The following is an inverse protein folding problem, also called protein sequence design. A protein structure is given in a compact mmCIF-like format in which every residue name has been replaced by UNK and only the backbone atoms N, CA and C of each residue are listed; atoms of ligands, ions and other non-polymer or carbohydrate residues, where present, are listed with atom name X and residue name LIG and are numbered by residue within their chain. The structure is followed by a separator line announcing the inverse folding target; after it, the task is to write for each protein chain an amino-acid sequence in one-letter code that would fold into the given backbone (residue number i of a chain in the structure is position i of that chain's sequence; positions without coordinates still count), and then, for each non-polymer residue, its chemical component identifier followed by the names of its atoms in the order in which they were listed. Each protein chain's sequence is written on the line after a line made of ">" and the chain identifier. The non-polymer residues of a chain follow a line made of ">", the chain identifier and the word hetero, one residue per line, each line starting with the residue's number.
data_IF_154601802861
#
_entry.id   IF_154601802861
#
_cell.length_a   1.000
_cell.length_b   1.000
_cell.length_c   1.000
_cell.angle_alpha   90.00
_cell.angle_beta   90.00
_cell.angle_gamma   90.00
#
_symmetry.space_group_name_H-M   'P 1'
#
loop_
_entity.id
_entity.type
_entity.pdbx_description
1 polymer ?
#
# COMPACT_ATOMS: atom_id res chain seq x y z
N UNK A 1 -9.51 70.65 -21.06
CA UNK A 1 -9.46 70.44 -19.91
C UNK A 1 -9.78 69.02 -19.33
N UNK A 2 -9.55 68.51 -20.12
CA UNK A 2 -10.41 66.47 -20.00
C UNK A 2 -9.51 65.97 -18.47
N UNK A 3 -10.48 65.38 -18.25
CA UNK A 3 -9.73 64.81 -16.08
C UNK A 3 -9.98 63.78 -16.65
N UNK A 4 -9.38 62.59 -17.14
CA UNK A 4 -8.75 60.87 -17.27
C UNK A 4 -9.12 60.78 -15.72
N UNK A 5 -9.93 59.84 -15.27
CA UNK A 5 -10.34 58.97 -14.17
C UNK A 5 -9.05 57.94 -14.10
N UNK A 6 -8.55 57.48 -12.42
CA UNK A 6 -7.72 56.97 -12.36
C UNK A 6 -8.08 55.55 -12.09
N UNK A 7 -7.52 54.78 -12.59
CA UNK A 7 -7.34 53.12 -12.34
C UNK A 7 -7.69 52.63 -10.71
N UNK A 8 -8.94 51.85 -10.69
CA UNK A 8 -9.11 51.51 -9.27
C UNK A 8 -7.95 50.45 -9.05
N UNK A 9 -7.91 50.10 -8.02
CA UNK A 9 -6.94 48.76 -7.49
C UNK A 9 -7.41 47.94 -7.77
N UNK A 10 -6.62 47.02 -8.54
CA UNK A 10 -6.73 45.99 -9.33
C UNK A 10 -5.96 44.71 -7.47
N UNK A 11 -7.36 44.13 -7.31
CA UNK A 11 -7.05 43.10 -6.29
C UNK A 11 -6.25 42.01 -6.97
N UNK A 12 -5.25 41.63 -6.93
CA UNK A 12 -4.32 40.07 -7.20
C UNK A 12 -5.31 39.07 -6.83
N UNK A 13 -5.56 38.21 -7.87
CA UNK A 13 -5.91 37.29 -7.05
C UNK A 13 -5.52 36.25 -6.25
N UNK A 14 -5.76 36.27 -4.81
CA UNK A 14 -5.49 35.79 -3.68
C UNK A 14 -4.92 34.42 -4.11
N UNK A 15 -4.33 33.58 -3.64
CA UNK A 15 -3.72 32.02 -3.84
C UNK A 15 -4.95 31.36 -3.09
N UNK A 16 -5.15 29.83 -4.61
CA UNK A 16 -6.71 29.02 -4.58
C UNK A 16 -6.14 28.55 -2.95
N UNK A 17 -7.38 28.56 -2.52
CA UNK A 17 -7.37 27.71 -0.79
C UNK A 17 -7.35 26.46 -1.23
N UNK A 18 -6.18 26.32 -0.42
CA UNK A 18 -5.60 24.92 -0.32
C UNK A 18 -6.36 23.77 0.73
N UNK A 19 -8.00 24.19 0.15
CA UNK A 19 -8.81 23.04 0.83
C UNK A 19 -8.76 21.81 0.18
N UNK A 20 -7.69 20.84 0.49
CA UNK A 20 -8.47 20.11 -0.87
C UNK A 20 -9.63 19.48 0.14
N UNK A 21 -11.04 19.10 -0.88
CA UNK A 21 -12.44 19.22 -0.08
C UNK A 21 -12.01 17.57 0.62
N UNK A 22 -12.05 17.89 1.72
CA UNK A 22 -12.21 16.66 2.91
C UNK A 22 -13.12 15.34 2.56
N UNK A 23 -14.07 15.46 1.49
CA UNK A 23 -14.66 14.11 0.80
C UNK A 23 -14.09 13.46 -0.16
N UNK A 24 -13.05 14.16 -0.15
CA UNK A 24 -11.96 13.16 -0.87
C UNK A 24 -11.05 11.98 -0.72
N UNK A 25 -10.80 12.18 0.64
CA UNK A 25 -10.39 11.13 1.39
C UNK A 25 -11.26 10.19 2.18
N UNK A 26 -12.89 10.12 2.02
CA UNK A 26 -13.39 9.46 2.77
C UNK A 26 -13.81 8.56 0.88
N UNK A 27 -13.73 9.30 0.14
CA UNK A 27 -13.98 8.46 -0.97
C UNK A 27 -13.11 7.97 -0.89
N UNK A 28 -11.80 7.81 -1.51
CA UNK A 28 -10.70 6.93 -1.69
C UNK A 28 -10.65 5.83 -0.72
N UNK A 29 -10.79 6.27 0.32
CA UNK A 29 -10.79 5.24 1.63
C UNK A 29 -11.87 4.05 1.33
N UNK A 30 -13.32 4.10 0.63
CA UNK A 30 -14.57 3.64 0.22
C UNK A 30 -14.30 2.92 -0.65
N UNK A 31 -13.04 3.38 -1.74
CA UNK A 31 -13.40 3.10 -3.33
C UNK A 31 -11.92 1.96 -2.76
N UNK A 32 -10.80 1.92 -1.93
CA UNK A 32 -9.82 1.21 -1.06
C UNK A 32 -10.07 0.28 -0.63
N UNK A 33 -10.81 0.10 0.24
CA UNK A 33 -11.83 -1.19 1.33
C UNK A 33 -12.77 -1.63 0.32
N UNK A 34 -13.39 -1.21 -0.77
CA UNK A 34 -14.14 -1.98 -1.80
C UNK A 34 -13.59 -2.99 -2.28
N UNK A 35 -12.65 -2.07 -3.15
CA UNK A 35 -11.97 -3.28 -4.23
C UNK A 35 -10.64 -4.00 -3.46
N UNK A 36 -10.46 -4.02 -2.34
CA UNK A 36 -9.67 -5.30 -1.41
C UNK A 36 -10.62 -6.31 -1.43
N UNK A 37 -11.99 -5.67 -0.90
CA UNK A 37 -12.87 -7.00 -0.60
C UNK A 37 -13.54 -7.79 -2.05
N UNK A 38 -13.10 -7.25 -3.07
CA UNK A 38 -13.57 -7.66 -4.81
C UNK A 38 -12.31 -8.51 -5.10
N UNK A 39 -11.09 -8.00 -5.03
CA UNK A 39 -9.48 -8.63 -5.39
C UNK A 39 -9.45 -9.58 -4.23
N UNK A 40 -9.65 -9.48 -2.95
CA UNK A 40 -9.79 -11.01 -2.90
C UNK A 40 -10.20 -12.12 -2.94
N UNK A 41 -11.44 -12.15 -3.91
CA UNK A 41 -11.90 -13.37 -4.41
C UNK A 41 -11.30 -13.61 -5.91
N UNK A 42 -10.92 -12.58 -6.55
CA UNK A 42 -9.98 -12.61 -7.77
C UNK A 42 -9.02 -13.23 -7.63
N UNK A 43 -8.06 -12.93 -6.74
CA UNK A 43 -6.49 -13.70 -6.06
C UNK A 43 -6.76 -14.70 -6.13
N UNK A 44 -8.11 -15.43 -5.43
CA UNK A 44 -8.08 -16.55 -4.98
C UNK A 44 -8.26 -17.35 -6.52
N UNK A 45 -8.91 -16.74 -7.09
CA UNK A 45 -9.22 -17.62 -8.63
C UNK A 45 -7.79 -17.72 -9.01
N UNK A 46 -7.28 -16.23 -9.60
CA UNK A 46 -6.06 -16.55 -10.13
C UNK A 46 -4.74 -17.61 -9.55
N UNK A 47 -5.24 -18.03 -8.12
CA UNK A 47 -4.40 -18.96 -7.51
C UNK A 47 -4.53 -20.40 -7.72
N UNK A 48 -5.90 -20.15 -8.06
CA UNK A 48 -6.55 -21.52 -8.63
C UNK A 48 -6.07 -21.78 -10.19
N UNK A 49 -6.06 -20.97 -10.92
CA UNK A 49 -5.74 -20.69 -12.02
C UNK A 49 -4.49 -21.61 -12.33
N UNK A 50 -3.07 -21.36 -12.18
CA UNK A 50 -2.14 -20.72 -11.99
C UNK A 50 -1.72 -22.62 -11.07
N UNK A 51 -2.38 -22.77 -10.36
CA UNK A 51 -2.04 -24.29 -9.96
C UNK A 51 -3.14 -25.09 -10.68
N UNK A 52 -4.01 -25.21 -11.30
CA UNK A 52 -4.65 -25.93 -12.34
C UNK A 52 -3.74 -26.03 -14.11
N UNK A 53 -2.82 -24.73 -13.85
CA UNK A 53 -2.02 -24.60 -15.21
C UNK A 53 -0.50 -25.70 -15.02
N UNK A 54 0.05 -25.57 -13.56
CA UNK A 54 0.99 -26.34 -13.41
C UNK A 54 0.78 -27.84 -13.27
N UNK A 55 -0.05 -28.18 -12.26
CA UNK A 55 -0.54 -29.56 -12.76
C UNK A 55 -0.94 -30.25 -13.80
N UNK A 56 -1.54 -29.68 -14.56
CA UNK A 56 -1.97 -30.20 -16.08
C UNK A 56 -1.00 -30.05 -17.20
N UNK A 57 0.35 -29.12 -17.12
CA UNK A 57 1.51 -29.32 -17.69
C UNK A 57 2.18 -30.53 -17.53
N UNK A 58 2.28 -31.37 -18.41
CA UNK A 58 3.45 -32.48 -18.90
C UNK A 58 4.55 -32.29 -18.32
N UNK A 59 5.35 -30.95 -18.26
CA UNK A 59 6.56 -30.64 -17.82
C UNK A 59 6.57 -30.70 -16.12
N UNK A 60 5.32 -30.42 -15.70
CA UNK A 60 5.61 -29.85 -14.44
C UNK A 60 5.22 -31.14 -13.40
N UNK A 61 3.42 -31.52 -13.85
CA UNK A 61 2.96 -32.45 -13.04
C UNK A 61 2.65 -32.20 -11.77
N UNK A 62 1.54 -32.40 -10.67
CA UNK A 62 0.97 -32.53 -9.30
C UNK A 62 1.95 -32.57 -9.04
N UNK A 63 2.75 -33.65 -8.52
CA UNK A 63 3.95 -33.89 -7.93
C UNK A 63 5.18 -32.98 -8.20
N UNK A 64 5.20 -32.06 -8.59
CA UNK A 64 6.29 -30.94 -9.16
C UNK A 64 6.75 -30.54 -7.68
N UNK A 65 7.90 -29.59 -7.24
CA UNK A 65 8.34 -28.99 -6.24
C UNK A 65 7.80 -28.00 -6.42
N UNK A 66 7.60 -26.85 -7.68
CA UNK A 66 6.43 -25.67 -7.88
C UNK A 66 5.47 -26.00 -7.66
N UNK A 67 4.54 -26.84 -7.61
CA UNK A 67 3.34 -27.10 -6.96
C UNK A 67 3.27 -26.81 -5.85
N UNK A 68 3.85 -27.29 -4.92
CA UNK A 68 4.05 -27.80 -3.31
C UNK A 68 4.56 -25.83 -3.10
N UNK A 69 5.41 -24.98 -3.81
CA UNK A 69 5.88 -24.04 -3.88
C UNK A 69 4.93 -23.08 -3.38
N UNK A 70 3.84 -22.87 -5.03
CA UNK A 70 2.45 -22.32 -5.68
C UNK A 70 1.62 -22.21 -4.62
N UNK A 71 1.41 -23.07 -3.48
CA UNK A 71 0.50 -23.72 -2.79
C UNK A 71 1.30 -23.02 -1.05
N UNK A 72 2.57 -22.74 -0.94
CA UNK A 72 2.58 -22.27 -0.35
C UNK A 72 2.23 -20.64 -0.08
N UNK A 73 2.84 -20.10 -1.15
CA UNK A 73 1.95 -18.77 -1.33
C UNK A 73 0.22 -18.67 -0.91
N UNK A 74 -0.35 -19.18 -1.79
CA UNK A 74 -1.35 -19.43 -1.13
C UNK A 74 -2.15 -19.38 -0.06
N UNK A 75 -1.12 -20.43 0.75
CA UNK A 75 -0.99 -20.39 1.91
C UNK A 75 -0.78 -19.16 2.69
N UNK A 76 -0.04 -18.67 2.70
CA UNK A 76 0.62 -17.29 2.99
C UNK A 76 -0.68 -16.43 3.15
N UNK A 77 -0.83 -16.26 1.52
CA UNK A 77 -1.62 -14.93 1.05
C UNK A 77 -3.02 -15.76 2.29
N UNK A 78 -3.53 -16.69 2.25
CA UNK A 78 -4.78 -17.04 3.23
C UNK A 78 -4.89 -16.44 4.62
N UNK A 79 -3.38 -17.00 5.19
CA UNK A 79 -3.48 -16.26 6.90
C UNK A 79 -3.27 -15.18 6.76
N UNK A 80 -2.17 -14.19 6.08
CA UNK A 80 -2.16 -12.70 5.56
C UNK A 80 -3.53 -12.00 5.77
N UNK A 81 -4.52 -12.58 4.89
CA UNK A 81 -5.76 -12.00 4.41
C UNK A 81 -6.59 -11.82 6.08
N UNK A 82 -6.46 -13.56 6.34
CA UNK A 82 -7.14 -13.38 7.58
C UNK A 82 -6.64 -12.72 8.83
N UNK A 83 -5.21 -12.21 9.32
CA UNK A 83 -4.62 -11.60 10.14
C UNK A 83 -4.64 -10.11 9.33
N UNK A 84 -5.13 -9.40 8.20
CA UNK A 84 -5.36 -8.90 8.42
C UNK A 84 -6.85 -8.07 8.80
N UNK A 85 -7.53 -9.15 8.51
CA UNK A 85 -9.36 -8.41 8.54
C UNK A 85 -9.08 -8.75 10.61
N UNK A 86 -8.74 -9.21 11.12
CA UNK A 86 -8.83 -9.38 12.83
C UNK A 86 -7.92 -8.36 13.46
N UNK A 87 -6.96 -7.43 12.32
CA UNK A 87 -5.89 -6.22 12.90
C UNK A 87 -7.31 -4.96 12.36
N UNK A 88 -8.08 -5.24 11.14
CA UNK A 88 -9.10 -4.10 11.10
C UNK A 88 -10.25 -4.42 11.79
N UNK A 89 -10.17 -5.54 12.40
CA UNK A 89 -11.09 -5.37 13.66
C UNK A 89 -11.04 -4.88 14.71
N UNK A 90 -9.63 -5.33 15.19
CA UNK A 90 -8.98 -4.28 16.20
C UNK A 90 -8.85 -3.03 16.24
N UNK A 91 -8.79 -2.64 15.01
CA UNK A 91 -8.48 -1.38 15.15
C UNK A 91 -9.42 -0.40 14.67
N UNK A 92 -10.67 -1.09 14.24
CA UNK A 92 -12.02 -0.19 14.43
C UNK A 92 -12.11 -0.04 15.94
N UNK A 93 -12.28 -1.27 16.68
CA UNK A 93 -12.87 -0.97 18.20
C UNK A 93 -11.96 -0.12 18.95
N UNK A 94 -10.99 0.08 18.54
CA UNK A 94 -9.90 1.19 19.11
C UNK A 94 -10.47 2.12 18.90
N UNK A 95 -10.68 2.78 17.26
CA UNK A 95 -11.54 4.09 17.15
C UNK A 95 -12.39 4.36 17.63
N UNK A 96 -13.44 3.43 17.51
CA UNK A 96 -14.62 3.36 18.36
C UNK A 96 -14.41 3.77 19.68
N UNK A 97 -13.91 3.71 20.40
CA UNK A 97 -13.42 3.57 21.44
C UNK A 97 -12.71 5.46 22.08
N UNK A 98 -12.08 5.69 20.89
CA UNK A 98 -11.46 7.12 20.86
C UNK A 98 -12.64 7.79 20.76
N UNK A 99 -13.59 7.61 19.70
CA UNK A 99 -14.97 8.30 19.34
C UNK A 99 -16.02 8.25 20.58
N UNK A 100 -15.94 7.22 21.50
CA UNK A 100 -16.86 7.39 22.52
C UNK A 100 -16.59 7.85 23.94
N UNK A 101 -14.89 7.56 24.14
CA UNK A 101 -14.78 7.97 25.29
C UNK A 101 -13.61 9.07 25.08
N UNK A 102 -12.86 9.25 24.45
CA UNK A 102 -11.92 10.84 24.17
C UNK A 102 -12.61 11.76 23.79
N UNK A 103 -13.40 11.84 22.71
CA UNK A 103 -13.79 13.11 22.15
C UNK A 103 -15.00 13.71 23.28
N UNK A 104 -16.13 13.04 24.12
CA UNK A 104 -16.65 13.65 25.25
C UNK A 104 -15.91 14.31 26.53
N UNK A 105 -14.46 13.85 26.28
CA UNK A 105 -13.99 14.10 27.83
C UNK A 105 -13.71 15.19 28.02
N UNK A 106 -13.61 16.35 27.48
CA UNK A 106 -13.46 17.85 27.44
C UNK A 106 -14.97 18.28 28.07
N UNK A 107 -15.85 17.05 27.60
CA UNK A 107 -16.90 18.07 28.75
C UNK A 107 -17.43 17.12 29.73
N UNK A 108 -16.84 16.24 30.23
CA UNK A 108 -16.95 15.48 31.21
C UNK A 108 -16.91 16.16 32.65
N UNK A 109 -17.12 15.91 33.82
CA UNK A 109 -17.32 15.97 35.20
C UNK A 109 -15.52 15.56 35.56
N UNK A 110 -14.81 14.83 34.60
CA UNK A 110 -13.93 14.45 35.50
C UNK A 110 -12.80 15.53 35.31
N UNK A 111 -11.92 15.35 36.39
CA UNK A 111 -10.29 15.77 36.84
C UNK A 111 -9.72 16.34 35.80
N UNK A 112 -8.60 17.23 35.68
CA UNK A 112 -8.02 17.60 34.58
C UNK A 112 -6.40 16.11 34.76
N UNK A 113 -6.64 15.78 36.57
CA UNK A 113 -5.69 14.34 36.14
C UNK A 113 -6.31 13.39 35.54
N UNK A 114 -7.20 12.66 35.88
CA UNK A 114 -8.14 11.65 34.99
C UNK A 114 -8.39 12.02 33.65
N UNK A 115 -8.61 13.57 33.05
CA UNK A 115 -8.70 13.16 31.70
C UNK A 115 -6.88 13.04 30.72
N UNK A 116 -6.13 13.87 31.28
CA UNK A 116 -4.71 13.62 30.87
C UNK A 116 -4.23 12.16 31.06
N UNK A 117 -4.55 11.13 32.16
CA UNK A 117 -4.36 9.99 32.13
C UNK A 117 -4.90 9.26 31.23
N UNK A 118 -6.44 9.37 30.47
CA UNK A 118 -7.36 8.85 30.03
C UNK A 118 -6.47 8.99 28.42
N UNK A 119 -6.10 9.97 28.29
CA UNK A 119 -5.31 10.54 26.77
C UNK A 119 -4.34 9.83 26.62
N UNK A 120 -3.16 10.35 27.93
CA UNK A 120 -2.32 9.28 27.90
C UNK A 120 -2.34 7.56 27.45
N UNK A 121 -3.51 7.25 28.17
CA UNK A 121 -3.71 5.44 27.58
C UNK A 121 -4.18 5.33 26.00
N UNK A 122 -4.69 6.43 25.59
CA UNK A 122 -5.20 6.40 24.39
C UNK A 122 -3.90 6.60 23.37
N UNK A 123 -2.82 7.50 23.72
CA UNK A 123 -1.43 7.68 23.05
C UNK A 123 -0.51 6.51 23.48
N UNK A 124 -0.87 5.80 24.24
CA UNK A 124 0.19 4.14 24.57
C UNK A 124 -0.52 3.22 23.31
N UNK A 125 -1.73 3.83 22.87
CA UNK A 125 -2.09 2.36 22.40
C UNK A 125 -1.77 2.62 21.30
N UNK A 126 -2.02 3.85 20.43
CA UNK A 126 -1.86 3.93 19.30
C UNK A 126 -0.37 3.71 18.31
N UNK A 127 0.44 3.33 18.73
CA UNK A 127 1.62 3.04 17.74
C UNK A 127 1.72 1.24 17.81
N UNK A 128 0.91 0.63 18.34
CA UNK A 128 0.73 -0.63 18.16
C UNK A 128 -0.23 -0.82 16.85
N UNK A 129 -1.36 -0.15 16.82
CA UNK A 129 -1.71 0.05 15.32
C UNK A 129 -1.53 0.51 14.28
N UNK A 130 -0.18 1.75 14.45
CA UNK A 130 0.50 1.77 13.05
C UNK A 130 1.50 0.82 13.00
N UNK A 131 2.09 0.11 14.17
CA UNK A 131 3.15 -1.08 13.27
C UNK A 131 1.92 -2.23 12.68
N UNK A 132 1.48 -2.35 13.22
CA UNK A 132 0.45 -3.55 12.79
C UNK A 132 -0.05 -2.95 11.62
N UNK A 133 -0.66 -2.03 11.05
CA UNK A 133 -0.62 -1.56 9.77
C UNK A 133 0.71 -1.48 8.76
N UNK A 134 1.41 -1.48 9.03
CA UNK A 134 2.93 -1.28 8.69
C UNK A 134 3.09 -2.53 8.57
N UNK A 135 3.30 -3.79 9.37
CA UNK A 135 3.96 -5.08 8.91
C UNK A 135 2.90 -5.84 8.43
N UNK A 136 1.71 -5.12 8.05
CA UNK A 136 0.50 -5.57 6.53
C UNK A 136 0.61 -5.46 5.46
N UNK A 137 1.20 -4.20 5.34
CA UNK A 137 1.29 -3.16 4.22
C UNK A 137 2.80 -4.28 3.45
N UNK A 138 4.01 -4.33 4.61
CA UNK A 138 5.31 -4.96 4.47
C UNK A 138 5.23 -6.70 3.46
N UNK A 139 4.14 -7.15 4.56
CA UNK A 139 3.92 -8.19 3.86
C UNK A 139 2.95 -8.98 3.42
N UNK A 140 2.35 -7.80 2.40
CA UNK A 140 1.52 -7.98 1.20
C UNK A 140 2.83 -7.82 0.41
N UNK A 141 3.56 -6.55 0.35
CA UNK A 141 4.18 -6.54 -0.52
C UNK A 141 5.22 -7.71 -0.62
N UNK A 142 6.14 -8.09 0.50
CA UNK A 142 6.99 -9.29 0.35
C UNK A 142 6.12 -10.60 -0.38
N UNK A 143 4.60 -10.75 -0.19
CA UNK A 143 4.04 -11.72 -1.12
C UNK A 143 3.77 -11.65 -2.37
N UNK A 144 3.75 -10.19 -2.64
CA UNK A 144 3.69 -10.13 -4.34
C UNK A 144 4.75 -10.13 -4.80
N UNK A 145 6.23 -9.95 -4.38
CA UNK A 145 7.65 -10.27 -4.72
C UNK A 145 7.51 -11.63 -5.34
N UNK A 146 7.09 -12.49 -3.95
CA UNK A 146 7.05 -13.94 -4.15
C UNK A 146 6.07 -14.83 -5.04
N UNK A 147 5.17 -13.75 -5.28
CA UNK A 147 4.11 -14.48 -6.48
C UNK A 147 4.73 -13.60 -7.83
N UNK A 148 5.71 -12.45 -7.78
CA UNK A 148 6.14 -12.35 -9.15
C UNK A 148 7.62 -13.21 -9.53
N UNK A 149 8.49 -13.74 -8.64
CA UNK A 149 9.54 -14.16 -8.57
C UNK A 149 9.13 -15.60 -9.41
N UNK A 150 7.69 -16.08 -8.67
CA UNK A 150 7.47 -17.35 -8.90
C UNK A 150 6.95 -17.57 -10.57
N UNK A 151 7.06 -17.01 -11.52
CA UNK A 151 6.82 -16.46 -12.74
C UNK A 151 8.25 -17.52 -13.37
N UNK A 152 8.95 -16.72 -13.09
CA UNK A 152 10.32 -17.07 -13.75
C UNK A 152 10.94 -18.39 -13.83
N UNK A 153 10.49 -18.71 -12.23
CA UNK A 153 10.99 -20.10 -11.87
C UNK A 153 9.97 -21.32 -13.25
N UNK A 154 8.68 -21.13 -13.00
CA UNK A 154 7.97 -21.60 -13.88
C UNK A 154 8.48 -21.44 -15.66
N UNK A 155 8.39 -20.71 -15.69
CA UNK A 155 9.47 -20.31 -17.29
C UNK A 155 10.57 -20.88 -17.56
N UNK A 156 11.56 -21.21 -16.47
CA UNK A 156 12.97 -21.95 -16.55
C UNK A 156 12.24 -23.01 -16.43
N UNK A 157 11.76 -23.84 -15.48
CA UNK A 157 11.01 -25.03 -15.65
C UNK A 157 10.76 -25.73 -16.98
N UNK A 158 10.09 -24.74 -17.38
CA UNK A 158 9.22 -24.95 -18.70
C UNK A 158 10.34 -25.19 -20.22
N UNK A 159 11.70 -24.21 -19.62
CA UNK A 159 12.15 -24.53 -20.68
C UNK A 159 13.67 -25.53 -20.84
N UNK A 160 14.18 -26.10 -19.30
CA UNK A 160 14.71 -27.07 -18.69
C UNK A 160 14.03 -28.27 -19.42
N UNK A 161 12.92 -29.05 -19.61
CA UNK A 161 12.85 -29.88 -20.17
C UNK A 161 12.91 -30.06 -21.65
N UNK A 162 12.90 -28.66 -22.34
CA UNK A 162 13.35 -28.59 -23.52
C UNK A 162 14.53 -28.46 -24.17
N UNK A 163 15.97 -28.28 -23.28
CA UNK A 163 17.58 -27.85 -23.51
C UNK A 163 17.99 -28.82 -22.17
N UNK A 164 18.89 -29.46 -22.48
CA UNK A 164 19.67 -30.20 -21.50
C UNK A 164 19.84 -30.17 -20.07
N UNK A 165 19.99 -31.05 -19.12
CA UNK A 165 19.91 -30.06 -17.55
C UNK A 165 21.26 -30.06 -17.01
N UNK A 166 21.79 -29.43 -17.42
CA UNK A 166 23.09 -29.06 -16.86
C UNK A 166 23.70 -27.92 -16.64
N UNK A 167 23.10 -26.49 -17.65
CA UNK A 167 23.84 -25.83 -17.37
C UNK A 167 23.00 -24.27 -16.79
N UNK A 168 21.74 -24.79 -16.15
CA UNK A 168 21.06 -23.43 -15.14
C UNK A 168 21.26 -23.46 -13.92
N UNK A 169 21.83 -23.98 -13.14
CA UNK A 169 21.88 -24.18 -12.02
C UNK A 169 22.66 -23.70 -11.75
N UNK A 170 23.60 -23.53 -12.28
CA UNK A 170 24.77 -22.42 -12.36
C UNK A 170 24.53 -20.64 -12.42
N UNK A 171 23.44 -20.53 -13.58
CA UNK A 171 23.25 -19.36 -14.48
C UNK A 171 22.43 -18.57 -13.25
N UNK A 172 21.09 -19.40 -12.13
CA UNK A 172 19.85 -19.38 -11.62
C UNK A 172 20.86 -18.44 -10.14
N UNK A 173 22.04 -18.59 -9.48
CA UNK A 173 22.73 -18.08 -8.81
C UNK A 173 23.09 -16.91 -9.13
N UNK A 174 23.54 -16.62 -10.62
CA UNK A 174 24.26 -15.48 -11.32
C UNK A 174 23.16 -14.87 -11.34
N UNK A 175 21.61 -14.78 -11.73
CA UNK A 175 20.91 -14.19 -11.85
C UNK A 175 20.43 -13.74 -10.26
N UNK A 176 20.23 -14.20 -8.99
CA UNK A 176 19.83 -14.07 -7.59
C UNK A 176 21.02 -12.61 -7.24
N UNK A 177 22.02 -13.28 -7.64
CA UNK A 177 23.28 -12.12 -7.10
C UNK A 177 22.95 -10.93 -7.75
N UNK A 178 22.94 -11.19 -9.08
CA UNK A 178 22.68 -9.78 -10.33
C UNK A 178 21.73 -8.94 -9.77
N UNK A 179 20.25 -9.16 -9.28
CA UNK A 179 18.93 -9.19 -8.48
C UNK A 179 19.38 -8.46 -7.37
N UNK A 180 19.94 -9.02 -6.78
CA UNK A 180 20.52 -8.71 -5.47
C UNK A 180 21.15 -7.54 -5.26
N UNK A 181 22.12 -7.62 -6.37
CA UNK A 181 23.06 -6.42 -6.19
C UNK A 181 22.49 -5.18 -6.92
N UNK A 182 21.81 -5.39 -8.21
CA UNK A 182 20.73 -4.20 -8.10
C UNK A 182 20.17 -3.82 -7.51
N UNK A 183 19.66 -4.56 -6.39
CA UNK A 183 18.52 -4.35 -5.56
C UNK A 183 18.93 -3.45 -3.99
N UNK A 184 20.64 -4.00 -3.83
CA UNK A 184 21.16 -3.37 -3.18
C UNK A 184 22.01 -2.14 -3.43
N UNK A 185 22.27 -1.90 -4.96
CA UNK A 185 22.29 -0.60 -5.65
C UNK A 185 21.31 0.74 -5.38
N UNK A 186 20.07 0.05 -6.02
CA UNK A 186 18.61 0.71 -5.59
C UNK A 186 18.13 1.04 -4.57
N UNK A 187 18.85 -0.09 -3.15
CA UNK A 187 18.75 0.71 -1.99
C UNK A 187 19.34 1.61 -1.51
N UNK A 188 21.26 1.31 -1.81
CA UNK A 188 22.17 2.51 -1.40
C UNK A 188 21.33 3.91 -1.60
N UNK A 189 20.79 3.76 -3.26
CA UNK A 189 20.80 5.23 -3.96
C UNK A 189 19.48 5.62 -3.33
N UNK A 190 18.40 5.18 -2.52
CA UNK A 190 17.22 5.80 -1.96
C UNK A 190 17.50 5.94 -0.46
N UNK A 191 18.39 5.28 -0.08
CA UNK A 191 19.12 5.88 1.13
C UNK A 191 19.66 7.33 1.27
N UNK A 192 20.82 7.35 -0.25
CA UNK A 192 21.32 8.44 -0.01
C UNK A 192 19.94 9.53 -0.59
N UNK A 193 19.31 9.23 -1.53
CA UNK A 193 18.34 10.30 -1.85
C UNK A 193 17.80 10.80 -0.46
N UNK A 194 17.18 9.79 0.26
CA UNK A 194 16.14 10.48 1.90
C UNK A 194 17.49 11.26 2.64
N UNK A 195 18.67 10.60 2.54
CA UNK A 195 19.45 11.35 3.74
C UNK A 195 20.01 13.02 3.25
N UNK A 196 20.12 12.73 1.54
CA UNK A 196 20.31 13.98 0.94
C UNK A 196 19.30 14.68 1.19
N UNK A 197 17.76 14.21 0.61
CA UNK A 197 16.65 15.26 1.34
C UNK A 197 16.69 15.94 3.29
N UNK A 198 17.15 14.47 3.65
CA UNK A 198 17.36 15.53 5.05
C UNK A 198 18.17 16.24 5.39
N UNK A 199 19.11 16.31 4.60
CA UNK A 199 20.12 16.92 5.11
C UNK A 199 19.78 18.62 4.51
N UNK A 200 18.87 18.14 3.25
CA UNK A 200 18.60 19.71 2.53
C UNK A 200 17.49 20.15 3.72
N UNK A 201 16.51 19.39 4.12
CA UNK A 201 15.49 19.79 4.53
C UNK A 201 15.47 20.44 5.82
N UNK A 202 16.75 20.19 6.25
CA UNK A 202 17.22 20.32 7.52
C UNK A 202 18.18 22.39 6.84
N UNK A 203 18.20 22.71 6.35
CA UNK A 203 19.20 23.60 6.13
C UNK A 203 18.07 24.79 5.27
N UNK A 204 16.71 24.54 4.79
CA UNK A 204 16.00 25.49 3.95
C UNK A 204 14.69 25.58 4.32
N UNK A 205 14.64 26.70 4.54
CA UNK A 205 13.08 27.61 4.86
C UNK A 205 11.91 28.48 3.71
N UNK A 206 12.47 27.69 2.57
CA UNK A 206 11.57 27.72 1.49
C UNK A 206 12.17 27.45 -0.12
N UNK A 207 11.40 26.46 -0.91
CA UNK A 207 12.45 26.11 -2.23
C UNK A 207 10.96 26.31 -3.25
N UNK A 208 11.15 27.44 -4.27
CA UNK A 208 10.39 27.17 -5.36
C UNK A 208 11.00 26.00 -6.47
N UNK A 209 10.41 25.74 -6.89
CA UNK A 209 10.72 24.23 -7.93
C UNK A 209 10.49 24.88 -9.57
N UNK A 210 11.59 25.11 -9.80
CA UNK A 210 11.80 24.74 -12.45
C UNK A 210 12.99 24.21 -11.91
N UNK A 211 12.82 22.91 -12.55
CA UNK A 211 13.17 22.47 -14.14
C UNK A 211 12.80 21.80 -14.79
N UNK A 212 12.77 22.05 -16.11
CA UNK A 212 12.95 21.64 -17.64
C UNK A 212 13.86 20.38 -17.74
N UNK A 213 13.49 18.73 -18.56
CA UNK A 213 14.48 18.57 -19.65
C UNK A 213 15.12 17.52 -18.95
N UNK A 214 14.27 16.47 -18.21
CA UNK A 214 14.67 14.82 -18.62
C UNK A 214 13.77 14.22 -19.13
N UNK A 215 14.42 13.69 -19.91
CA UNK A 215 13.75 12.95 -21.24
C UNK A 215 14.56 11.62 -21.12
N UNK A 216 14.05 10.80 -21.03
CA UNK A 216 14.44 9.22 -20.83
C UNK A 216 14.07 8.43 -22.07
N UNK A 217 14.72 8.02 -23.10
CA UNK A 217 14.36 7.47 -24.69
C UNK A 217 15.17 6.17 -24.20
N UNK A 218 13.85 4.96 -23.97
CA UNK A 218 14.33 3.55 -24.21
C UNK A 218 14.16 3.46 -25.50
N UNK A 219 15.56 3.19 -26.06
CA UNK A 219 15.33 2.36 -27.95
C UNK A 219 15.07 1.08 -27.77
N UNK A 220 14.38 0.54 -27.22
CA UNK A 220 13.90 -0.82 -27.75
C UNK A 220 14.43 -1.36 -28.85
N UNK A 221 15.55 -1.88 -29.58
CA UNK A 221 15.88 -2.35 -31.03
C UNK A 221 14.31 -3.83 -31.20
N UNK A 222 13.34 -3.19 -32.02
CA UNK A 222 12.69 -4.26 -32.90
C UNK A 222 13.17 -5.23 -33.57
N UNK A 223 12.90 -6.56 -32.46
CA UNK A 223 12.84 -7.92 -32.64
C UNK A 223 11.94 -7.97 -33.90
N UNK A 224 12.41 -8.13 -35.29
CA UNK A 224 11.75 -8.69 -36.26
C UNK A 224 11.19 -10.00 -36.25
N UNK A 225 9.57 -10.26 -36.26
CA UNK A 225 9.18 -11.53 -35.97
C UNK A 225 9.28 -11.92 -37.73
N UNK A 226 10.26 -13.07 -36.93
CA UNK A 226 9.56 -14.16 -38.12
C UNK A 226 8.28 -14.80 -38.02
N UNK A 227 7.80 -14.60 -38.98
CA UNK A 227 6.64 -14.90 -39.26
C UNK A 227 6.94 -16.53 -39.52
N UNK A 228 7.15 -16.98 -39.06
CA UNK A 228 6.89 -19.06 -39.12
C UNK A 228 5.78 -18.72 -38.37
N UNK A 229 4.53 -19.76 -39.17
CA UNK A 229 3.48 -20.44 -39.01
C UNK A 229 4.20 -21.75 -38.62
N UNK A 230 4.22 -21.89 -37.11
CA UNK A 230 4.25 -23.28 -36.79
C UNK A 230 3.24 -23.00 -34.83
N UNK A 231 3.03 -24.43 -35.08
CA UNK A 231 1.74 -24.50 -34.04
C UNK A 231 2.34 -23.51 -32.54
N UNK A 232 2.35 -22.88 -31.62
CA UNK A 232 2.75 -22.36 -30.83
C UNK A 232 3.75 -23.59 -29.48
N UNK A 233 4.18 -23.88 -29.21
CA UNK A 233 4.26 -25.05 -28.11
C UNK A 233 3.60 -24.80 -27.06
N UNK A 234 2.92 -25.79 -27.02
CA UNK A 234 1.96 -25.80 -25.51
C UNK A 234 2.59 -25.12 -24.24
N UNK A 235 3.90 -24.99 -24.04
CA UNK A 235 4.27 -24.69 -23.11
C UNK A 235 4.64 -23.08 -22.84
N UNK A 236 5.30 -22.49 -24.36
CA UNK A 236 5.25 -20.88 -24.24
C UNK A 236 4.15 -20.21 -23.55
N UNK A 237 2.84 -20.73 -24.31
CA UNK A 237 1.59 -20.11 -24.10
C UNK A 237 1.15 -20.48 -22.21
N UNK A 238 1.23 -21.57 -21.93
CA UNK A 238 0.89 -21.73 -20.17
C UNK A 238 2.45 -20.93 -19.55
N UNK A 239 3.76 -20.90 -20.13
CA UNK A 239 4.17 -19.80 -19.04
C UNK A 239 4.26 -17.99 -19.31
N UNK A 240 3.10 -18.01 -20.53
CA UNK A 240 2.65 -16.55 -20.51
C UNK A 240 1.25 -16.37 -19.81
N UNK A 241 0.49 -17.49 -19.75
CA UNK A 241 -0.62 -17.31 -18.65
C UNK A 241 0.01 -16.87 -17.31
N UNK A 242 0.64 -17.96 -16.85
CA UNK A 242 1.25 -18.21 -15.43
C UNK A 242 2.15 -16.51 -15.21
N UNK A 243 2.58 -15.87 -16.50
CA UNK A 243 3.32 -14.56 -15.95
C UNK A 243 2.23 -13.68 -15.52
N UNK A 244 1.19 -13.52 -16.70
CA UNK A 244 -0.12 -12.97 -16.44
C UNK A 244 -1.13 -13.03 -15.32
N UNK A 245 -1.10 -14.20 -14.89
CA UNK A 245 -2.27 -14.32 -13.65
C UNK A 245 -1.08 -14.04 -12.58
N UNK A 246 -0.09 -14.12 -12.54
CA UNK A 246 1.12 -14.32 -11.63
C UNK A 246 1.30 -12.44 -11.13
N UNK A 247 1.12 -11.56 -12.57
CA UNK A 247 1.15 -10.22 -12.35
C UNK A 247 -0.12 -9.43 -11.57
N UNK A 248 -0.92 -10.15 -12.52
CA UNK A 248 -2.53 -9.35 -12.27
C UNK A 248 -2.63 -9.76 -10.44
N UNK A 249 -2.03 -10.91 -9.94
CA UNK A 249 -2.20 -11.65 -8.26
C UNK A 249 -1.06 -10.06 -8.10
N UNK A 250 -0.11 -9.71 -8.08
CA UNK A 250 0.56 -8.87 -7.61
C UNK A 250 0.29 -7.31 -7.56
N UNK A 251 -0.73 -7.36 -8.98
CA UNK A 251 -1.28 -5.66 -8.85
C UNK A 251 -2.43 -5.77 -7.93
N UNK A 252 -3.08 -6.47 -7.89
CA UNK A 252 -4.39 -7.13 -7.05
C UNK A 252 -4.04 -7.17 -5.54
N UNK A 253 -2.69 -7.70 -5.25
CA UNK A 253 -2.13 -7.32 -3.95
C UNK A 253 -1.44 -5.72 -3.06
N UNK A 254 -1.33 -5.09 -4.15
CA UNK A 254 -0.46 -3.76 -4.41
C UNK A 254 -1.69 -2.62 -3.26
N UNK A 255 -3.08 -3.39 -4.06
CA UNK A 255 -4.42 -2.39 -3.48
C UNK A 255 -4.38 -2.87 -2.08
N UNK A 256 -3.87 -4.18 -1.26
CA UNK A 256 -3.88 -4.09 0.06
C UNK A 256 -2.74 -3.27 0.56
N UNK A 257 -1.80 -3.07 0.13
CA UNK A 257 -0.90 -2.13 0.74
C UNK A 257 -1.39 -0.70 0.38
N UNK A 258 -1.84 -0.12 -0.31
CA UNK A 258 -2.37 0.96 -0.25
C UNK A 258 -3.63 1.54 0.94
N UNK A 259 -4.23 0.65 1.36
CA UNK A 259 -5.12 0.95 1.80
C UNK A 259 -4.66 0.67 3.26
N UNK A 260 -3.95 -0.08 3.42
CA UNK A 260 -3.05 -0.65 5.26
C UNK A 260 -2.11 1.08 5.36
N UNK A 261 -1.65 1.06 3.86
CA UNK A 261 -0.87 2.24 4.28
C UNK A 261 -1.52 3.53 4.48
N UNK A 262 -2.87 3.80 4.49
CA UNK A 262 -3.58 4.72 4.49
C UNK A 262 -4.12 4.94 5.83
N UNK A 263 -4.43 3.24 6.45
CA UNK A 263 -5.04 3.11 7.90
C UNK A 263 -3.79 3.82 8.72
N UNK A 264 -2.41 3.31 8.20
CA UNK A 264 -0.97 3.74 8.95
C UNK A 264 -0.85 5.19 8.93
N UNK A 265 -1.36 6.09 7.79
CA UNK A 265 -1.30 7.42 7.76
C UNK A 265 -2.02 8.43 8.86
N UNK A 266 -4.12 7.68 8.54
CA UNK A 266 -4.93 8.15 9.90
C UNK A 266 -4.35 7.72 11.24
N UNK A 267 -3.82 6.29 11.53
CA UNK A 267 -3.18 6.45 12.91
C UNK A 267 -1.95 7.40 13.03
N UNK A 268 -1.25 7.36 12.39
CA UNK A 268 -0.24 8.64 12.78
C UNK A 268 -0.86 10.45 12.88
N UNK A 269 -1.74 10.19 11.96
CA UNK A 269 -2.42 11.84 12.48
C UNK A 269 -3.10 12.13 14.13
N UNK A 270 -3.86 10.61 13.95
CA UNK A 270 -4.71 10.65 14.96
C UNK A 270 -3.32 10.63 16.44
N UNK A 271 -2.24 9.83 16.35
CA UNK A 271 -1.37 10.46 16.98
C UNK A 271 -0.90 11.79 18.02
N UNK A 272 -0.89 12.32 16.21
CA UNK A 272 -0.61 13.94 16.44
C UNK A 272 -1.62 14.84 17.22
N UNK A 273 -2.09 14.62 16.84
CA UNK A 273 -3.70 15.02 17.06
C UNK A 273 -4.44 14.81 18.76
N UNK A 274 -3.98 13.35 19.29
CA UNK A 274 -4.07 13.30 20.36
C UNK A 274 -3.10 13.78 21.30
N UNK A 275 -2.03 13.86 21.21
CA UNK A 275 -0.99 14.13 21.81
C UNK A 275 -0.68 16.29 21.75
N UNK A 276 -1.43 16.80 20.58
CA UNK A 276 -1.90 18.13 20.94
C UNK A 276 -2.93 18.79 22.05
N UNK A 277 -3.67 17.28 21.94
CA UNK A 277 -5.12 17.37 23.02
C UNK A 277 -4.18 17.38 24.27
N UNK A 278 -3.62 16.54 24.95
CA UNK A 278 -2.34 16.19 25.87
C UNK A 278 -2.17 17.24 26.29
N UNK A 279 -1.16 17.98 25.37
CA UNK A 279 -0.76 19.14 26.18
C UNK A 279 -1.30 20.29 26.19
N UNK A 280 -2.99 20.63 25.35
CA UNK A 280 -3.68 21.71 25.81
C UNK A 280 -4.86 20.77 26.68
N UNK A 281 -4.52 20.00 27.15
CA UNK A 281 -5.60 19.90 28.03
C UNK A 281 -6.35 20.90 29.38
N UNK A 282 -5.23 21.36 29.69
CA UNK A 282 -6.00 22.67 30.77
C UNK A 282 -6.60 23.75 29.93
N UNK A 283 -6.90 23.70 28.68
CA UNK A 283 -7.64 24.65 27.90
C UNK A 283 -8.68 23.89 27.23
N UNK A 284 -9.84 23.70 27.74
CA UNK A 284 -11.32 22.99 27.33
C UNK A 284 -11.10 23.05 25.82
N UNK A 285 -11.33 23.91 25.28
CA UNK A 285 -11.71 24.39 23.99
C UNK A 285 -10.77 23.63 23.50
N UNK A 286 -9.36 23.90 23.27
CA UNK A 286 -8.34 23.74 22.54
C UNK A 286 -7.99 22.16 22.41
N UNK A 287 -8.46 21.75 23.73
CA UNK A 287 -8.11 20.37 23.93
C UNK A 287 -9.72 19.27 22.90
N UNK A 288 -10.84 20.20 23.08
CA UNK A 288 -11.85 19.42 22.56
C UNK A 288 -11.64 19.48 21.12
N UNK A 289 -11.16 20.71 20.23
CA UNK A 289 -10.98 21.00 19.13
C UNK A 289 -9.50 19.97 18.79
N UNK A 290 -8.77 19.61 19.29
CA UNK A 290 -7.96 18.63 18.71
C UNK A 290 -8.62 17.10 18.74
N UNK A 291 -9.06 16.84 19.77
CA UNK A 291 -10.40 15.45 20.02
C UNK A 291 -11.06 15.47 19.04
N UNK A 292 -11.53 16.45 18.15
CA UNK A 292 -12.66 16.53 17.42
C UNK A 292 -11.96 16.91 15.87
N UNK A 293 -10.67 17.11 15.88
CA UNK A 293 -10.05 17.94 14.83
C UNK A 293 -9.93 16.21 13.67
N UNK A 294 -9.63 14.90 14.00
CA UNK A 294 -9.60 13.86 13.31
C UNK A 294 -10.40 13.16 13.10
N UNK A 295 -12.04 13.88 13.26
CA UNK A 295 -13.28 13.00 13.26
C UNK A 295 -13.76 12.69 12.14
N UNK A 296 -13.66 13.61 11.02
CA UNK A 296 -13.95 13.68 9.98
C UNK A 296 -13.24 12.75 8.87
N UNK A 297 -12.01 12.48 9.72
CA UNK A 297 -10.95 11.22 9.22
C UNK A 297 -11.27 9.97 9.84
N UNK A 298 -11.34 9.58 10.70
CA UNK A 298 -11.64 8.41 11.51
C UNK A 298 -12.52 7.73 11.51
N UNK A 299 -14.33 8.10 11.33
CA UNK A 299 -15.45 7.88 10.96
C UNK A 299 -15.22 7.11 10.27
N UNK A 300 -15.12 7.49 8.54
CA UNK A 300 -14.96 6.69 7.81
C UNK A 300 -14.61 5.65 7.61
N UNK A 301 -12.88 5.61 8.03
CA UNK A 301 -12.24 4.78 8.55
C UNK A 301 -12.65 3.58 9.28
N UNK A 302 -13.28 3.81 10.11
CA UNK A 302 -14.08 2.88 11.19
C UNK A 302 -14.90 2.15 10.91
N UNK A 303 -15.96 2.57 9.61
CA UNK A 303 -16.88 1.86 8.99
C UNK A 303 -15.47 0.90 7.89
N UNK A 304 -14.83 1.28 7.44
CA UNK A 304 -14.28 0.53 6.18
C UNK A 304 -13.83 -0.49 7.28
N UNK A 305 -13.04 -0.41 8.39
CA UNK A 305 -12.37 -1.28 8.85
C UNK A 305 -13.23 -1.88 8.90
N UNK A 306 -14.44 -1.95 9.77
CA UNK A 306 -15.60 -2.64 9.97
C UNK A 306 -16.16 -3.95 8.83
N UNK A 307 -16.53 -3.51 8.30
CA UNK A 307 -16.93 -4.19 6.77
C UNK A 307 -15.81 -5.22 6.36
N UNK A 308 -14.56 -4.39 6.43
CA UNK A 308 -13.39 -5.34 5.95
C UNK A 308 -13.47 -6.38 6.68
N UNK A 309 -13.56 -6.29 8.26
CA UNK A 309 -13.42 -6.90 8.99
C UNK A 309 -14.24 -8.40 9.02
N UNK A 310 -15.39 -8.29 8.48
CA UNK A 310 -16.71 -8.83 8.47
C UNK A 310 -16.81 -9.14 6.11
N UNK A 311 -15.63 -9.25 5.81
CA UNK A 311 -16.03 -9.31 4.13
C UNK A 311 -17.08 -8.88 3.50
N UNK A 312 -17.01 -7.87 3.95
CA UNK A 312 -18.13 -6.59 3.32
C UNK A 312 -17.73 -5.30 3.03
N UNK A 313 -18.52 -4.68 1.92
CA UNK A 313 -17.83 -3.42 1.42
C UNK A 313 -18.36 -1.98 2.42
N UNK A 314 -17.73 -0.96 2.17
CA UNK A 314 -18.14 -0.09 3.66
C UNK A 314 -19.58 0.69 2.87
N UNK A 315 -20.73 0.96 3.72
CA UNK A 315 -22.23 1.27 3.18
C UNK A 315 -22.58 2.86 3.43
N UNK A 316 -21.63 3.65 3.60
CA UNK A 316 -21.87 5.65 3.90
C UNK A 316 -21.26 6.33 2.95
#
# INVERSE_FOLDING_TARGET
>A
MEMYPSPTSGEAPGPPPYNEPRSCNSEKLKESFSLIVHNQLDIQRLFRSVAGQLENTNQIGEDHPLCNEWNGLRQTHRKLYRDSQQNAAQCASFLNNYAVILIPLSRSSMSLREKRFMIEKFLEAIPAHLNSAKKITERFHELGKEVEGFQLKVASALRTKAESSGFFENLWTGLEELCMSIWQALRKLLVQIVDTFRAMLSRIQTIRFSCVGIRIDIEMRRYTPLTSHTPQPLSRTVARQVKEDCKEISDNLSVFEDAWHIVGLSCSELLFSVAMAKSLAPIPVACDRNLKSTEATYLPLVECLRAYSTGQTPEF
#
